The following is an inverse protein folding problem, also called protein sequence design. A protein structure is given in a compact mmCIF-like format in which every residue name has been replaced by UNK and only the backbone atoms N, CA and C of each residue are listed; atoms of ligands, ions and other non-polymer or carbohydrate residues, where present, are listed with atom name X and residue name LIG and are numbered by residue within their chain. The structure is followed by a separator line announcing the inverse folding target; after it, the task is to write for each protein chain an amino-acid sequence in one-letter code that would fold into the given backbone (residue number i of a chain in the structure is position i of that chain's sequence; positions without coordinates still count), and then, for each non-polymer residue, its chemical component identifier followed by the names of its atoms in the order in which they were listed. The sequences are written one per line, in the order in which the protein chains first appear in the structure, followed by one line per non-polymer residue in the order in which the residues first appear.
data_IF_625990799559
#
_entry.id   IF_625990799559
#
_cell.length_a   1.000
_cell.length_b   1.000
_cell.length_c   1.000
_cell.angle_alpha   90.00
_cell.angle_beta   90.00
_cell.angle_gamma   90.00
#
_symmetry.space_group_name_H-M   'P 1'
#
loop_
_entity.id
_entity.type
_entity.pdbx_description
1 polymer ?
#
# COMPACT_ATOMS: atom_id res chain seq x y z
N UNK A 1 9.15 -1.02 -3.54
CA UNK A 1 9.43 0.63 -3.26
C UNK A 1 11.04 0.90 -4.16
N UNK A 2 11.56 2.25 -4.53
CA UNK A 2 12.59 2.57 -4.69
C UNK A 2 14.10 1.94 -4.05
N UNK A 3 13.99 1.61 -2.64
CA UNK A 3 14.64 0.91 -2.11
C UNK A 3 15.11 -0.46 -1.81
N UNK A 4 14.23 -0.85 -3.24
CA UNK A 4 13.89 -2.35 -2.73
C UNK A 4 13.15 -3.11 -2.23
N UNK A 5 12.62 -2.05 -1.16
CA UNK A 5 11.33 -3.10 0.02
C UNK A 5 9.97 -3.25 -0.60
N UNK A 6 9.20 -3.91 -0.26
CA UNK A 6 7.97 -4.06 -0.74
C UNK A 6 7.27 -3.76 0.19
N UNK A 7 5.94 -3.44 -0.22
CA UNK A 7 4.48 -3.36 0.59
C UNK A 7 4.32 -4.25 1.46
N UNK A 8 3.98 -3.70 2.65
CA UNK A 8 3.36 -4.57 3.66
C UNK A 8 2.32 -5.38 3.94
N UNK A 9 1.24 -5.08 2.49
CA UNK A 9 -0.09 -5.64 2.59
C UNK A 9 -0.19 -7.11 3.18
N UNK A 10 -1.17 -7.39 3.31
CA UNK A 10 -1.55 -9.15 3.94
C UNK A 10 -0.76 -9.09 4.95
N UNK A 11 -0.28 -11.20 5.03
CA UNK A 11 0.55 -11.31 5.58
C UNK A 11 1.75 -11.21 5.08
N UNK A 12 2.38 -10.44 4.51
CA UNK A 12 3.93 -9.99 4.02
C UNK A 12 4.63 -9.50 5.57
N UNK A 13 6.33 -9.28 5.74
CA UNK A 13 6.77 -9.49 6.44
C UNK A 13 8.27 -8.12 5.44
N UNK A 14 8.43 -7.25 6.78
CA UNK A 14 9.78 -6.45 6.13
C UNK A 14 10.65 -7.37 5.93
N UNK A 15 10.92 -7.08 4.79
CA UNK A 15 12.52 -7.47 4.33
C UNK A 15 13.10 -6.10 3.93
N UNK A 16 14.73 -6.07 4.73
CA UNK A 16 15.73 -5.50 3.84
C UNK A 16 16.10 -5.83 2.42
N UNK A 17 16.36 -4.89 1.50
CA UNK A 17 17.06 -5.12 0.24
C UNK A 17 17.90 -6.38 0.07
N UNK A 18 19.04 -6.42 1.11
CA UNK A 18 19.73 -7.33 1.01
C UNK A 18 18.82 -8.77 0.94
N UNK A 19 17.65 -9.27 1.75
CA UNK A 19 17.31 -10.02 1.56
C UNK A 19 16.44 -10.12 0.34
N UNK A 20 16.14 -9.29 -0.42
CA UNK A 20 15.52 -9.33 -2.07
C UNK A 20 16.23 -9.23 -2.74
N UNK A 21 17.54 -8.62 -2.73
CA UNK A 21 18.57 -8.89 -3.94
C UNK A 21 18.74 -10.04 -4.93
N UNK A 22 19.08 -10.98 -4.01
CA UNK A 22 19.59 -12.70 -4.37
C UNK A 22 18.41 -13.25 -5.02
N UNK A 23 17.03 -12.44 -4.69
CA UNK A 23 15.98 -12.91 -5.87
C UNK A 23 16.51 -12.53 -7.39
N UNK A 24 16.33 -11.47 -7.45
CA UNK A 24 15.98 -10.33 -8.84
C UNK A 24 17.52 -10.73 -9.20
N UNK A 25 19.00 -11.32 -8.86
CA UNK A 25 19.85 -12.01 -9.28
C UNK A 25 19.39 -13.15 -10.39
N UNK A 26 19.23 -14.15 -9.16
CA UNK A 26 18.62 -15.28 -9.77
C UNK A 26 17.42 -15.10 -11.16
N UNK A 27 16.25 -14.15 -11.12
CA UNK A 27 15.28 -13.82 -12.07
C UNK A 27 16.70 -13.35 -13.52
N UNK A 28 17.32 -12.13 -12.82
CA UNK A 28 18.38 -11.66 -14.09
C UNK A 28 19.00 -13.16 -14.95
N UNK A 29 19.79 -14.11 -14.02
CA UNK A 29 20.11 -15.42 -14.44
C UNK A 29 18.80 -16.47 -15.86
N UNK A 30 17.65 -16.14 -15.03
CA UNK A 30 16.75 -16.97 -15.73
C UNK A 30 16.04 -16.20 -17.10
N UNK A 31 15.58 -14.68 -17.03
CA UNK A 31 15.67 -14.35 -18.06
C UNK A 31 16.70 -12.96 -18.33
N UNK A 32 17.83 -13.35 -19.23
CA UNK A 32 18.87 -12.97 -19.32
C UNK A 32 18.49 -11.59 -20.12
N UNK A 33 17.71 -11.30 -21.36
CA UNK A 33 16.83 -10.97 -22.35
C UNK A 33 16.17 -9.39 -21.33
N UNK A 34 15.83 -9.69 -20.16
CA UNK A 34 14.92 -8.94 -19.76
C UNK A 34 15.53 -7.73 -19.60
N UNK A 35 15.85 -6.60 -19.62
CA UNK A 35 16.39 -5.09 -19.64
C UNK A 35 16.13 -4.54 -18.02
N UNK A 36 14.72 -4.39 -18.02
CA UNK A 36 14.21 -4.07 -16.65
C UNK A 36 14.47 -5.30 -15.40
N UNK A 37 14.46 -6.30 -15.70
CA UNK A 37 14.92 -7.10 -14.48
C UNK A 37 16.47 -7.18 -14.00
N UNK A 38 17.46 -7.08 -14.91
CA UNK A 38 18.55 -6.66 -15.48
C UNK A 38 18.82 -5.14 -14.60
N UNK A 39 18.16 -4.50 -14.87
CA UNK A 39 18.19 -3.26 -14.28
C UNK A 39 18.29 -2.85 -13.07
N UNK A 40 17.07 -3.70 -12.44
CA UNK A 40 16.38 -4.39 -11.02
C UNK A 40 17.65 -4.60 -10.04
N UNK A 41 18.38 -6.15 -10.77
CA UNK A 41 19.26 -7.13 -10.07
C UNK A 41 20.81 -6.26 -9.88
N UNK A 42 21.31 -5.38 -10.86
CA UNK A 42 22.35 -4.32 -10.79
C UNK A 42 22.15 -2.82 -10.24
N UNK A 43 20.82 -2.85 -9.64
CA UNK A 43 20.38 -1.41 -9.13
C UNK A 43 21.00 -0.47 -10.22
N UNK A 44 19.91 -0.54 -10.97
CA UNK A 44 20.41 0.40 -12.21
C UNK A 44 21.54 0.65 -13.17
N UNK A 45 22.96 -0.30 -12.63
CA UNK A 45 24.20 -0.45 -13.47
C UNK A 45 23.75 -0.55 -14.83
N UNK A 46 23.36 -1.48 -15.20
CA UNK A 46 22.95 -2.21 -16.67
C UNK A 46 21.66 -2.52 -16.74
N UNK A 47 21.37 -2.61 -18.01
CA UNK A 47 20.08 -2.46 -18.83
C UNK A 47 18.93 -1.13 -18.55
N UNK A 48 18.03 -1.34 -18.68
CA UNK A 48 17.24 -0.46 -18.64
C UNK A 48 16.03 -0.25 -17.24
N UNK A 49 15.21 1.16 -16.61
CA UNK A 49 14.31 0.78 -15.52
C UNK A 49 13.06 0.19 -16.52
N UNK A 50 11.97 -0.04 -15.86
CA UNK A 50 10.77 -0.62 -16.55
C UNK A 50 10.67 0.63 -17.15
N UNK A 51 9.43 0.34 -18.69
CA UNK A 51 9.22 2.17 -19.54
C UNK A 51 7.73 2.16 -18.72
N UNK A 52 6.74 1.87 -17.95
CA UNK A 52 5.12 2.03 -17.42
C UNK A 52 5.75 2.60 -16.07
N UNK A 53 5.13 3.44 -15.78
CA UNK A 53 5.15 4.18 -14.61
C UNK A 53 4.09 3.40 -13.32
N UNK A 54 2.98 3.71 -13.98
CA UNK A 54 1.61 3.45 -13.05
C UNK A 54 1.23 2.06 -13.91
N UNK A 55 0.75 1.22 -12.98
CA UNK A 55 0.11 0.16 -13.13
C UNK A 55 -0.82 -0.72 -12.68
N UNK A 56 -1.75 -1.53 -13.36
CA UNK A 56 -2.86 -2.02 -12.33
C UNK A 56 -2.70 -3.91 -12.39
N UNK A 57 -2.41 -4.47 -11.25
CA UNK A 57 -2.85 -6.00 -11.12
C UNK A 57 -3.87 -6.33 -10.89
N UNK A 58 -4.70 -6.14 -11.42
CA UNK A 58 -6.31 -6.21 -11.59
C UNK A 58 -6.88 -7.47 -11.15
N UNK A 59 -6.23 -8.81 -11.16
CA UNK A 59 -6.11 -10.14 -10.72
C UNK A 59 -5.79 -10.36 -9.39
N UNK A 60 -4.65 -9.66 -9.22
CA UNK A 60 -4.38 -9.85 -7.70
C UNK A 60 -4.75 -8.72 -6.70
N UNK A 61 -5.32 -7.71 -7.84
CA UNK A 61 -5.95 -6.16 -6.64
C UNK A 61 -4.86 -4.98 -5.89
N UNK A 62 -3.56 -5.25 -6.96
CA UNK A 62 -2.72 -4.38 -6.74
C UNK A 62 -2.84 -2.69 -7.71
N UNK A 63 -3.15 -1.71 -7.32
CA UNK A 63 -2.47 -0.85 -8.28
C UNK A 63 -1.37 0.36 -7.71
N UNK A 64 -0.65 0.43 -8.49
CA UNK A 64 0.81 1.05 -8.78
C UNK A 64 0.63 2.23 -9.12
N UNK A 65 0.73 3.52 -8.27
CA UNK A 65 0.77 4.83 -9.11
C UNK A 65 2.37 5.40 -8.76
N UNK A 66 2.89 5.53 -9.80
CA UNK A 66 4.49 6.30 -9.68
C UNK A 66 4.83 7.32 -10.25
N UNK A 67 5.78 8.32 -10.26
CA UNK A 67 6.48 9.32 -10.86
C UNK A 67 7.98 8.82 -11.42
N UNK A 68 8.52 7.18 -11.01
CA UNK A 68 9.88 7.15 -11.43
C UNK A 68 10.19 5.84 -10.68
N UNK A 69 11.14 5.39 -11.27
CA UNK A 69 11.82 4.16 -10.17
C UNK A 69 13.37 4.38 -9.38
N UNK A 70 13.79 6.08 -9.66
CA UNK A 70 14.83 6.05 -9.09
C UNK A 70 14.44 6.34 -7.35
N UNK A 71 15.26 6.69 -6.70
CA UNK A 71 15.66 6.77 -4.99
C UNK A 71 14.37 7.81 -4.69
N UNK A 72 14.18 9.49 -5.50
CA UNK A 72 13.68 9.68 -5.44
C UNK A 72 12.16 10.13 -5.69
N UNK A 73 11.51 8.84 -6.69
CA UNK A 73 10.49 8.79 -6.91
C UNK A 73 9.01 8.63 -5.69
N UNK A 74 8.12 9.22 -5.95
CA UNK A 74 6.48 8.91 -5.44
C UNK A 74 6.59 7.70 -5.98
N UNK A 75 5.88 6.79 -4.89
CA UNK A 75 5.13 5.35 -5.25
C UNK A 75 3.65 5.33 -4.18
N UNK A 76 2.43 5.19 -4.65
CA UNK A 76 1.35 4.62 -3.91
C UNK A 76 1.64 3.05 -4.49
N UNK A 77 0.82 2.32 -3.46
CA UNK A 77 0.40 1.30 -3.79
C UNK A 77 -1.18 1.05 -3.10
N UNK A 78 -2.33 0.55 -3.94
CA UNK A 78 -4.11 0.30 -3.61
C UNK A 78 -3.36 -0.80 -3.28
N UNK A 79 -4.12 -1.65 -2.30
CA UNK A 79 -4.66 -2.86 -2.37
C UNK A 79 -6.25 -3.25 -2.04
N UNK A 80 -6.79 -3.84 -3.38
CA UNK A 80 -8.17 -3.81 -3.35
C UNK A 80 -8.60 -5.25 -4.16
N UNK A 81 -8.65 -5.98 -4.07
CA UNK A 81 -8.60 -7.83 -4.75
C UNK A 81 -9.60 -8.73 -3.60
N UNK A 82 -9.24 -9.70 -4.55
CA UNK A 82 -10.12 -11.28 -4.29
C UNK A 82 -9.62 -11.75 -2.85
N UNK A 83 -10.64 -12.18 -2.31
CA UNK A 83 -9.97 -12.66 -0.85
C UNK A 83 -9.13 -13.86 -0.60
N UNK A 84 -8.06 -13.70 -1.01
CA UNK A 84 -7.13 -14.90 -0.57
C UNK A 84 -8.02 -16.19 0.40
N UNK A 85 -7.33 -17.55 0.17
CA UNK A 85 -7.51 -18.35 1.44
C UNK A 85 -6.05 -18.50 2.63
N UNK A 86 -4.92 -18.16 2.31
CA UNK A 86 -4.14 -17.72 3.19
C UNK A 86 -3.01 -16.78 2.54
N UNK A 87 -2.61 -16.32 3.79
CA UNK A 87 -1.15 -15.02 3.75
C UNK A 87 -2.58 -14.23 3.48
N UNK A 88 -3.85 -13.97 3.88
CA UNK A 88 -4.66 -12.77 3.56
C UNK A 88 -4.87 -12.48 5.27
N UNK A 89 -5.00 -11.03 4.99
CA UNK A 89 -5.48 -10.17 6.43
C UNK A 89 -6.67 -9.48 6.21
N UNK A 90 -7.81 -8.84 7.12
CA UNK A 90 -8.57 -8.14 6.72
C UNK A 90 -8.65 -6.51 6.55
N UNK A 91 -7.94 -6.43 5.48
CA UNK A 91 -7.09 -4.98 4.86
C UNK A 91 -7.03 -4.66 3.40
N UNK A 92 -8.08 -4.83 3.09
CA UNK A 92 -8.72 -4.04 1.31
C UNK A 92 -9.22 -2.94 1.72
N UNK A 93 -8.80 -2.04 0.69
CA UNK A 93 -9.08 -1.09 0.80
C UNK A 93 -7.60 -0.38 1.29
N UNK A 94 -7.00 -0.73 1.75
CA UNK A 94 -5.58 -0.01 2.04
C UNK A 94 -4.51 0.10 1.10
N UNK A 95 -4.00 1.14 1.27
CA UNK A 95 -2.48 2.33 0.87
C UNK A 95 -1.72 2.01 1.74
N UNK A 96 -0.40 2.16 0.98
CA UNK A 96 0.81 2.59 1.32
C UNK A 96 1.41 3.60 0.15
N UNK A 97 2.08 4.66 0.78
CA UNK A 97 2.74 5.63 0.49
C UNK A 97 4.40 5.96 0.95
N UNK A 98 5.00 5.92 -0.39
CA UNK A 98 6.42 6.41 -0.75
C UNK A 98 6.72 7.16 -1.45
N UNK A 99 7.26 8.31 -0.54
CA UNK A 99 8.39 9.28 -1.19
C UNK A 99 9.86 9.86 -0.62
N UNK A 100 10.85 10.11 -1.59
CA UNK A 100 12.49 10.23 -0.83
C UNK A 100 12.52 9.38 -0.04
N UNK A 101 12.45 8.45 -0.21
CA UNK A 101 13.33 7.43 0.62
C UNK A 101 12.62 7.23 1.87
N UNK A 102 10.88 7.50 2.01
CA UNK A 102 10.64 7.05 3.18
C UNK A 102 9.06 7.12 2.61
N UNK A 103 8.52 5.58 3.75
CA UNK A 103 7.11 5.33 3.54
C UNK A 103 6.70 6.11 4.79
N UNK A 104 5.67 6.76 3.97
CA UNK A 104 4.65 7.85 4.92
C UNK A 104 3.58 7.37 5.61
N UNK A 105 2.91 6.06 4.83
CA UNK A 105 1.63 5.24 5.19
C UNK A 105 2.27 3.63 5.40
N UNK A 106 3.02 3.28 5.95
CA UNK A 106 3.42 1.65 6.28
C UNK A 106 2.38 1.02 6.77
N UNK A 107 2.24 -0.06 6.44
CA UNK A 107 1.27 -1.06 6.30
C UNK A 107 1.91 -1.68 7.79
N UNK A 108 1.26 -2.53 8.37
CA UNK A 108 1.63 -3.28 9.50
C UNK A 108 2.25 -4.43 9.34
N UNK A 109 1.98 -5.43 8.01
CA UNK A 109 2.40 -6.77 8.03
C UNK A 109 1.45 -7.45 8.85
N UNK A 110 2.78 -8.69 8.69
CA UNK A 110 2.45 -9.67 9.91
C UNK A 110 3.14 -9.94 11.27
N UNK A 111 3.70 -8.79 11.02
CA UNK A 111 4.75 -9.02 12.78
C UNK A 111 6.09 -9.56 12.51
N UNK A 112 5.38 -10.88 12.42
CA UNK A 112 6.40 -12.01 12.76
C UNK A 112 4.77 -13.59 12.22
N UNK A 113 5.71 -14.65 11.82
CA UNK A 113 4.42 -15.76 11.36
C UNK A 113 4.43 -16.97 12.78
N UNK A 114 5.62 -17.10 13.10
CA UNK A 114 5.30 -17.56 14.72
C UNK A 114 5.98 -17.23 16.20
N UNK A 115 5.57 -17.61 17.38
CA UNK A 115 6.07 -17.07 18.56
C UNK A 115 5.82 -17.87 19.53
N UNK A 116 6.10 -17.27 21.11
CA UNK A 116 5.67 -17.45 22.22
C UNK A 116 3.93 -17.18 22.32
N UNK A 117 3.22 -17.64 23.09
CA UNK A 117 2.17 -16.55 23.31
C UNK A 117 1.82 -15.14 23.27
N UNK A 118 2.80 -14.46 24.07
CA UNK A 118 3.12 -13.19 23.74
C UNK A 118 3.43 -12.55 22.22
N UNK A 119 4.51 -13.23 21.96
CA UNK A 119 4.53 -12.70 20.39
C UNK A 119 3.29 -12.95 19.38
N UNK A 120 2.56 -14.33 19.72
CA UNK A 120 1.04 -14.95 19.10
C UNK A 120 0.45 -13.53 18.98
N UNK A 121 -0.28 -12.94 20.38
CA UNK A 121 -1.38 -12.07 20.70
C UNK A 121 -0.89 -10.62 20.49
N UNK A 122 0.47 -10.38 19.87
CA UNK A 122 1.08 -9.13 19.09
C UNK A 122 0.66 -9.19 17.65
N UNK A 123 0.97 -10.29 17.02
CA UNK A 123 0.90 -10.96 15.76
C UNK A 123 -0.71 -10.37 15.71
N UNK A 124 -1.45 -10.95 16.28
CA UNK A 124 -3.01 -11.25 16.32
C UNK A 124 -3.51 -9.40 16.51
N UNK A 125 -3.12 -8.25 17.00
CA UNK A 125 -3.04 -7.05 17.00
C UNK A 125 -2.53 -6.42 15.77
N UNK A 126 -1.49 -6.87 15.07
CA UNK A 126 -1.01 -6.46 13.98
C UNK A 126 -1.80 -7.16 13.11
N UNK A 127 -2.14 -8.08 12.53
CA UNK A 127 -3.77 -8.40 11.56
C UNK A 127 -5.00 -7.54 11.57
N UNK A 128 -5.04 -6.90 12.72
CA UNK A 128 -6.70 -6.12 12.49
C UNK A 128 -6.79 -4.92 11.66
N UNK A 129 -7.97 -4.84 11.38
CA UNK A 129 -8.87 -3.75 10.30
C UNK A 129 -7.74 -2.65 10.73
N UNK A 130 -8.18 -2.06 11.55
CA UNK A 130 -7.58 -0.36 12.69
C UNK A 130 -6.10 -0.22 12.56
N UNK A 131 -5.09 -1.04 12.14
CA UNK A 131 -3.90 -0.85 11.77
C UNK A 131 -3.58 -1.08 10.49
N UNK A 132 -4.21 -1.16 9.65
CA UNK A 132 -3.84 -0.96 8.16
C UNK A 132 -4.34 0.57 7.46
N UNK A 133 -4.24 1.00 6.50
CA UNK A 133 -4.87 2.13 5.96
C UNK A 133 -6.18 2.36 5.53
N UNK A 134 -7.03 1.66 6.47
CA UNK A 134 -8.35 1.92 5.61
C UNK A 134 -9.38 1.89 6.94
N UNK A 135 -10.79 1.45 6.56
CA UNK A 135 -11.98 1.88 6.86
C UNK A 135 -12.43 0.91 7.71
N UNK A 136 -12.57 1.26 9.49
CA UNK A 136 -13.34 0.20 10.01
C UNK A 136 -15.00 0.43 10.43
N UNK A 137 -15.85 -0.14 10.84
CA UNK A 137 -17.45 0.03 11.34
C UNK A 137 -17.46 -0.25 12.61
N UNK A 138 -17.57 0.41 14.02
CA UNK A 138 -17.61 -0.33 15.53
C UNK A 138 -16.26 -0.95 15.57
N UNK A 139 -15.05 -0.70 15.02
CA UNK A 139 -13.69 -0.92 15.48
C UNK A 139 -13.53 -2.64 15.07
N UNK A 140 -14.74 -3.17 14.11
CA UNK A 140 -14.35 -4.47 13.73
C UNK A 140 -13.21 -4.70 12.42
N UNK A 141 -13.01 -5.98 12.65
CA UNK A 141 -12.15 -6.35 11.60
C UNK A 141 -13.08 -6.10 9.81
N UNK A 142 -12.84 -5.80 9.05
CA UNK A 142 -13.38 -6.28 7.92
C UNK A 142 -13.87 -7.37 7.72
N UNK A 143 -14.83 -7.60 6.18
CA UNK A 143 -15.61 -8.66 6.58
C UNK A 143 -14.18 -9.62 5.44
N UNK A 144 -14.44 -10.64 5.24
CA UNK A 144 -14.18 -11.20 3.94
C UNK A 144 -14.56 -11.10 2.80
N UNK A 145 -14.59 -10.35 1.98
CA UNK A 145 -14.93 -9.48 0.57
C UNK A 145 -13.99 -9.37 -0.79
N UNK A 146 -14.85 -9.88 -1.67
CA UNK A 146 -14.19 -9.49 -3.03
C UNK A 146 -14.52 -7.69 -3.47
N UNK A 147 -12.93 -6.96 -3.80
CA UNK A 147 -12.79 -5.51 -3.51
C UNK A 147 -12.77 -5.71 -5.32
N UNK A 148 -13.53 -4.74 -5.87
CA UNK A 148 -13.10 -4.02 -7.15
C UNK A 148 -12.73 -2.96 -7.37
N UNK A 149 -11.81 -2.63 -8.87
CA UNK A 149 -11.44 -1.75 -9.64
C UNK A 149 -12.74 -1.16 -10.12
N UNK A 150 -13.32 -0.32 -9.75
CA UNK A 150 -14.40 0.85 -10.82
C UNK A 150 -13.36 1.53 -11.51
N UNK A 151 -12.23 2.12 -11.50
CA UNK A 151 -12.44 3.37 -12.63
C UNK A 151 -10.39 3.09 -12.31
N UNK A 152 -9.64 3.03 -13.52
CA UNK A 152 -8.06 3.03 -13.45
C UNK A 152 -8.22 3.76 -14.97
N UNK A 153 -7.11 5.12 -14.39
CA UNK A 153 -6.67 6.20 -15.51
C UNK A 153 -5.61 6.23 -15.29
N UNK A 154 -4.76 6.37 -16.88
CA UNK A 154 -3.33 6.62 -16.80
C UNK A 154 -3.27 7.34 -18.07
N UNK A 155 -3.50 8.75 -17.55
CA UNK A 155 -3.56 10.14 -19.14
C UNK A 155 -1.79 10.12 -18.90
N UNK A 156 -1.06 10.09 -18.41
CA UNK A 156 0.39 11.02 -18.16
C UNK A 156 0.81 11.88 -17.37
N UNK A 157 -0.68 12.86 -17.23
CA UNK A 157 -0.61 14.17 -16.24
C UNK A 157 -1.39 13.58 -15.18
N UNK A 158 -2.27 12.70 -14.79
CA UNK A 158 -2.77 12.30 -13.73
C UNK A 158 -3.21 10.95 -13.78
N UNK A 159 -2.73 9.89 -12.92
CA UNK A 159 -3.13 9.05 -12.64
C UNK A 159 -4.11 9.01 -11.78
N UNK A 160 -5.76 7.78 -12.18
CA UNK A 160 -6.89 7.98 -11.27
C UNK A 160 -6.96 6.29 -10.71
N UNK A 161 -6.94 5.82 -9.75
CA UNK A 161 -7.35 4.56 -9.56
C UNK A 161 -9.10 5.16 -8.34
N UNK A 162 -9.80 4.36 -8.58
CA UNK A 162 -11.28 4.03 -7.63
C UNK A 162 -11.00 2.59 -7.39
N UNK A 163 -11.24 2.31 -5.86
CA UNK A 163 -11.23 0.84 -5.81
C UNK A 163 -13.14 1.15 -4.78
N UNK A 164 -13.44 -0.27 -4.67
CA UNK A 164 -14.90 -0.59 -3.79
C UNK A 164 -14.59 -1.35 -3.03
N UNK A 165 -14.81 -1.48 -2.24
CA UNK A 165 -14.81 -2.56 -1.12
C UNK A 165 -16.28 -2.67 -0.19
N UNK A 166 -16.88 -4.06 -0.48
CA UNK A 166 -18.09 -4.30 0.85
C UNK A 166 -17.60 -4.62 2.03
N UNK A 167 -17.03 -3.89 2.70
CA UNK A 167 -16.41 -3.97 3.98
C UNK A 167 -16.80 -4.27 5.39
N UNK A 168 -18.24 -4.36 4.60
CA UNK A 168 -19.06 -5.40 6.02
C UNK A 168 -20.59 -5.22 5.62
N UNK A 169 -21.55 -6.38 6.35
CA UNK A 169 -23.18 -6.20 5.94
C UNK A 169 -23.96 -4.70 6.06
N UNK A 170 -24.07 -4.67 4.96
CA UNK A 170 -24.65 -3.37 4.39
C UNK A 170 -23.52 -1.72 4.60
N UNK A 171 -22.08 -2.11 4.72
CA UNK A 171 -21.64 -0.99 4.16
C UNK A 171 -20.70 -1.39 3.54
N UNK A 172 -20.62 -0.22 2.54
CA UNK A 172 -19.82 -0.29 1.15
C UNK A 172 -18.62 0.86 1.38
N UNK A 173 -17.26 0.53 1.42
CA UNK A 173 -16.25 1.75 1.75
C UNK A 173 -15.96 1.62 -0.09
N UNK A 174 -16.03 3.17 -0.75
CA UNK A 174 -15.36 2.99 -2.02
C UNK A 174 -13.89 4.54 -1.58
N UNK A 175 -12.74 3.96 -2.28
CA UNK A 175 -11.89 5.20 -1.71
C UNK A 175 -11.26 5.52 -3.03
N UNK A 176 -11.05 6.63 -3.93
CA UNK A 176 -11.11 6.91 -4.76
C UNK A 176 -9.02 7.92 -4.77
N UNK A 177 -7.80 7.44 -5.39
CA UNK A 177 -7.17 8.18 -5.58
C UNK A 177 -6.56 8.77 -6.72
N UNK A 178 -6.32 10.19 -6.86
CA UNK A 178 -5.69 11.29 -7.73
C UNK A 178 -4.53 11.23 -7.18
N UNK A 179 -3.72 11.10 -8.56
CA UNK A 179 -2.14 11.08 -8.53
C UNK A 179 -2.34 12.44 -9.56
N UNK A 180 -2.26 13.34 -9.08
CA UNK A 180 -2.61 14.92 -9.99
C UNK A 180 -1.04 15.38 -10.29
N UNK A 181 -0.68 15.65 -11.40
CA UNK A 181 0.61 15.91 -12.02
C UNK A 181 1.52 15.72 -11.87
N UNK A 182 1.85 14.10 -11.52
CA UNK A 182 2.39 13.34 -10.98
C UNK A 182 3.41 14.03 -9.33
N UNK A 183 2.50 14.85 -8.80
CA UNK A 183 2.63 15.84 -7.26
C UNK A 183 2.49 15.52 -6.47
N UNK A 184 0.95 15.34 -6.39
CA UNK A 184 0.02 15.30 -5.44
C UNK A 184 -1.17 14.39 -5.60
N UNK A 185 -0.56 13.11 -4.30
CA UNK A 185 -1.88 12.59 -4.02
C UNK A 185 -3.17 13.21 -3.51
N UNK A 186 -4.02 12.74 -3.91
CA UNK A 186 -5.33 13.19 -3.28
C UNK A 186 -6.40 12.07 -2.69
N UNK A 187 -7.02 11.65 -2.08
CA UNK A 187 -7.65 10.42 -1.33
C UNK A 187 -8.64 10.77 -0.92
N UNK A 188 -10.03 10.31 -1.39
CA UNK A 188 -11.09 10.74 -1.40
C UNK A 188 -11.82 8.95 -0.55
N UNK A 189 -12.33 8.96 0.44
CA UNK A 189 -12.96 7.85 1.21
C UNK A 189 -14.37 8.12 1.22
N UNK A 190 -15.63 7.15 0.71
CA UNK A 190 -17.05 7.36 0.95
C UNK A 190 -17.22 5.70 1.53
N UNK A 191 -17.85 6.07 2.48
CA UNK A 191 -18.66 4.79 3.14
C UNK A 191 -20.37 5.54 2.98
N UNK A 192 -21.09 4.20 2.50
CA UNK A 192 -22.10 4.20 1.59
C UNK A 192 -22.62 2.70 2.44
N UNK A 193 -24.23 2.74 2.41
CA UNK A 193 -24.97 1.83 2.47
C UNK A 193 -26.24 1.59 4.07
N UNK A 194 -26.89 0.94 4.76
CA UNK A 194 -28.23 0.67 5.78
C UNK A 194 -27.47 0.47 6.87
N UNK A 195 -26.00 0.06 6.91
CA UNK A 195 -25.31 -0.30 7.77
C UNK A 195 -25.33 1.19 9.32
N UNK A 196 -25.42 0.36 10.83
CA UNK A 196 -25.46 1.66 11.28
C UNK A 196 -24.40 1.46 12.36
N UNK A 197 -23.68 2.72 12.91
CA UNK A 197 -22.46 2.33 13.90
C UNK A 197 -21.67 3.73 13.73
N UNK A 198 -20.75 3.69 14.18
CA UNK A 198 -19.36 4.81 14.12
C UNK A 198 -18.38 3.53 13.11
N UNK A 199 -18.32 4.96 12.04
CA UNK A 199 -17.25 4.45 10.95
C UNK A 199 -15.99 5.19 11.57
N UNK A 200 -14.44 4.32 11.18
CA UNK A 200 -13.45 5.49 11.43
C UNK A 200 -12.56 4.94 10.51
N UNK A 201 -11.95 6.00 9.67
CA UNK A 201 -10.63 5.94 8.62
C UNK A 201 -9.63 5.87 9.48
N UNK A 202 -8.34 5.09 9.23
CA UNK A 202 -7.25 4.95 9.70
C UNK A 202 -6.18 5.23 8.96
N UNK A 203 -5.17 5.99 9.05
CA UNK A 203 -3.84 6.07 8.54
C UNK A 203 -2.88 6.34 9.38
N UNK A 204 -2.15 5.33 9.04
CA UNK A 204 -1.11 5.05 10.18
C UNK A 204 0.62 5.59 9.63
N UNK A 205 0.33 6.74 10.28
CA UNK A 205 1.36 7.37 9.95
C UNK A 205 2.90 6.85 10.13
N UNK A 206 4.16 6.49 9.81
CA UNK A 206 5.49 6.25 10.37
C UNK A 206 5.95 7.36 11.10
N UNK A 207 6.30 6.76 12.32
CA UNK A 207 7.09 7.42 13.42
C UNK A 207 7.19 8.82 13.23
N UNK A 208 6.56 9.96 13.53
CA UNK A 208 6.75 10.95 13.80
C UNK A 208 6.11 11.84 14.79
N UNK A 209 6.66 13.14 14.79
CA UNK A 209 5.81 14.57 15.86
C UNK A 209 4.71 14.92 15.27
N UNK A 210 3.52 14.43 14.38
CA UNK A 210 2.51 15.78 13.96
C UNK A 210 2.19 16.28 14.74
N UNK A 211 2.31 17.66 13.97
CA UNK A 211 2.08 18.77 14.45
C UNK A 211 0.09 19.62 13.92
N UNK A 212 -0.82 18.97 14.82
CA UNK A 212 -2.03 19.37 14.42
C UNK A 212 -3.01 20.14 14.32
N UNK A 213 -3.75 20.87 13.46
CA UNK A 213 -4.48 22.15 13.27
C UNK A 213 -5.55 21.74 13.20
N UNK A 214 -6.66 21.56 14.05
CA UNK A 214 -8.10 20.86 13.69
C UNK A 214 -8.91 22.24 13.18
N UNK A 215 -8.88 22.97 13.41
CA UNK A 215 -9.40 24.36 13.01
C UNK A 215 -9.16 24.24 11.83
N UNK A 216 -7.80 24.11 11.02
CA UNK A 216 -7.29 24.47 9.62
C UNK A 216 -7.81 23.15 9.16
N UNK A 217 -8.07 22.09 9.54
CA UNK A 217 -8.20 20.97 9.22
C UNK A 217 -6.71 20.14 8.50
N UNK A 218 -5.52 20.33 9.06
CA UNK A 218 -4.22 20.35 8.81
C UNK A 218 -3.28 19.58 9.65
N UNK A 219 -2.40 18.80 9.33
CA UNK A 219 -1.76 18.17 10.12
C UNK A 219 -0.01 18.24 9.31
N UNK A 220 1.02 18.75 10.09
CA UNK A 220 2.48 18.73 9.41
C UNK A 220 3.52 17.85 10.45
N UNK A 221 4.31 17.61 9.46
CA UNK A 221 5.08 16.28 10.42
C UNK A 221 6.66 17.00 9.69
N UNK A 222 7.36 16.41 10.21
CA UNK A 222 9.00 16.82 10.34
C UNK A 222 9.36 15.61 10.72
N UNK A 223 10.49 15.26 10.19
CA UNK A 223 11.47 14.46 9.98
C UNK A 223 13.10 14.70 10.63
N UNK A 224 13.60 13.76 11.40
CA UNK A 224 15.29 14.95 11.86
C UNK A 224 16.13 14.88 11.32
N UNK A 225 15.71 14.01 9.92
CA UNK A 225 16.63 13.92 8.54
C UNK A 225 16.19 14.81 7.55
N UNK A 226 15.56 16.00 7.76
CA UNK A 226 15.08 16.74 6.66
C UNK A 226 13.85 16.92 5.94
#
# INVERSE_FOLDING_TARGET
FPDYTTPLFSDNRFREKEELMPCYRAWAEVFPDNAAIRWMATEGREGAAPEHLSRALRTSGFYVLRTGWDKDAAVTVVKAGPPAFWHNQPDNGTFELWHRGRNFFPDSGSYVYAGDKEVTDQRNWFRRTQVHNTLTLEGRNLERTDSKCLRWETDGATDIVTVENPSYEGLTHRRTVWFIDRRFFVIADEAFGTAEGEVALHYNLVECDPAEDFAACSAATRFGDG
#
